data_IF_189804592119
#
_entry.id   IF_189804592119
#
_cell.length_a   1.000
_cell.length_b   1.000
_cell.length_c   1.000
_cell.angle_alpha   90.00
_cell.angle_beta   90.00
_cell.angle_gamma   90.00
#
_symmetry.space_group_name_H-M   'P 1'
#
loop_
_entity.id
_entity.type
_entity.pdbx_description
1 polymer ?
#
# COMPACT_ATOMS: atom_id res chain seq x y z
N UNK A 1 6.64 7.47 -1.45
CA UNK A 1 5.42 6.63 -1.71
C UNK A 1 5.26 5.20 -0.98
N UNK A 2 4.58 5.04 0.19
CA UNK A 2 4.65 3.43 0.58
C UNK A 2 3.56 2.54 -0.21
N UNK A 3 4.07 1.95 -0.15
CA UNK A 3 2.68 0.22 -0.61
C UNK A 3 2.80 -0.72 0.10
N UNK A 4 1.61 -0.48 0.25
CA UNK A 4 0.54 -2.22 1.11
C UNK A 4 0.23 -2.93 0.51
N UNK A 5 0.13 -4.24 0.95
CA UNK A 5 0.05 -5.20 -0.18
C UNK A 5 -1.27 -6.01 1.55
N UNK A 6 -2.37 -6.07 1.29
CA UNK A 6 -3.11 -6.77 2.21
C UNK A 6 -3.90 -6.84 1.68
N UNK A 7 -4.84 -8.34 1.75
CA UNK A 7 -6.15 -8.66 0.81
C UNK A 7 -7.23 -8.69 1.63
N UNK A 8 -7.39 -8.14 3.20
CA UNK A 8 -8.51 -7.53 3.70
C UNK A 8 -8.58 -5.93 3.67
N UNK A 9 -9.86 -5.65 3.10
CA UNK A 9 -10.10 -4.30 2.83
C UNK A 9 -9.83 -3.58 3.69
N UNK A 10 -11.05 -3.99 4.80
CA UNK A 10 -11.32 -3.13 6.06
C UNK A 10 -10.16 -2.81 6.91
N UNK A 11 -8.76 -3.96 6.88
CA UNK A 11 -7.12 -3.98 7.59
C UNK A 11 -6.59 -3.04 6.97
N UNK A 12 -6.92 -3.12 5.10
CA UNK A 12 -5.69 -2.26 4.35
C UNK A 12 -6.12 -0.99 4.48
N UNK A 13 -7.68 -0.10 4.27
CA UNK A 13 -8.02 1.05 4.51
C UNK A 13 -7.52 1.23 5.69
N UNK A 14 -7.73 0.86 7.20
CA UNK A 14 -7.50 1.24 8.37
C UNK A 14 -5.66 1.84 8.34
N UNK A 15 -5.10 0.76 7.98
CA UNK A 15 -3.29 1.37 7.59
C UNK A 15 -3.02 2.15 6.53
N UNK A 16 -3.68 2.42 5.26
CA UNK A 16 -3.69 3.58 5.09
C UNK A 16 -3.41 4.66 5.36
N UNK A 17 -5.16 5.13 6.10
CA UNK A 17 -5.47 5.84 6.48
C UNK A 17 -4.74 6.27 7.66
N UNK A 18 -4.08 5.03 8.73
CA UNK A 18 -3.51 5.80 9.88
C UNK A 18 -1.96 6.58 9.12
N UNK A 19 -1.24 5.47 7.73
CA UNK A 19 -0.27 6.08 7.73
C UNK A 19 -0.44 7.57 7.19
N UNK A 20 -1.59 7.96 5.91
CA UNK A 20 -1.76 9.00 5.56
C UNK A 20 -2.00 10.14 6.60
N UNK A 21 -2.35 10.10 8.00
CA UNK A 21 -2.92 10.70 9.20
C UNK A 21 -1.63 11.14 9.78
N UNK A 22 -0.25 10.51 9.73
CA UNK A 22 1.18 11.11 10.05
C UNK A 22 1.89 11.87 8.83
N UNK A 23 0.94 12.08 7.62
CA UNK A 23 1.68 13.08 6.87
C UNK A 23 2.49 12.10 5.53
N UNK A 24 2.44 10.57 6.21
CA UNK A 24 2.91 9.51 4.67
C UNK A 24 2.18 9.86 3.41
N UNK A 25 2.54 9.37 2.17
CA UNK A 25 1.57 9.11 1.04
C UNK A 25 1.63 7.65 1.10
N UNK A 26 0.24 6.81 0.92
CA UNK A 26 0.59 5.63 0.45
C UNK A 26 -0.58 5.05 0.18
N UNK A 27 -0.35 3.70 -0.83
CA UNK A 27 -1.39 2.94 -1.44
C UNK A 27 -1.54 1.90 -1.16
N UNK A 28 -2.20 1.23 -1.09
CA UNK A 28 -2.63 -0.24 -0.60
C UNK A 28 -3.03 -0.96 -2.12
N UNK A 29 -2.67 -2.23 -2.28
CA UNK A 29 -3.33 -3.37 -3.27
C UNK A 29 -3.94 -4.78 -2.72
N UNK A 30 -5.07 -5.20 -3.08
CA UNK A 30 -5.41 -6.54 -2.14
C UNK A 30 -4.65 -7.54 -2.70
N UNK A 31 -3.60 -7.34 -3.48
CA UNK A 31 -2.96 -8.77 -4.22
C UNK A 31 -1.72 -8.65 -5.12
N UNK A 32 -0.60 -9.44 -4.42
CA UNK A 32 0.60 -9.55 -5.06
C UNK A 32 0.35 -9.02 -6.66
N UNK A 33 -0.45 -9.08 -7.73
CA UNK A 33 0.00 -8.53 -8.89
C UNK A 33 -0.42 -7.54 -9.30
N UNK A 34 -1.36 -6.78 -8.44
CA UNK A 34 -1.97 -5.28 -8.55
C UNK A 34 -0.63 -4.65 -8.17
N UNK A 35 0.18 -5.26 -6.67
CA UNK A 35 1.37 -3.90 -6.42
C UNK A 35 2.38 -4.25 -7.87
N UNK A 36 2.99 -5.44 -8.39
CA UNK A 36 3.46 -5.78 -9.25
C UNK A 36 3.46 -4.69 -10.36
N UNK A 37 1.96 -4.19 -11.11
CA UNK A 37 1.85 -3.52 -11.95
C UNK A 37 1.86 -2.38 -11.58
N UNK A 38 1.75 -1.63 -10.54
CA UNK A 38 2.02 -0.42 -9.65
C UNK A 38 3.81 -0.22 -10.03
N UNK A 39 4.44 -1.39 -9.53
CA UNK A 39 6.13 -0.97 -9.59
C UNK A 39 6.53 -0.88 -10.69
N UNK A 40 5.71 -0.88 -12.29
CA UNK A 40 6.24 -0.78 -13.37
C UNK A 40 5.82 0.78 -13.67
N UNK A 41 5.71 1.31 -12.61
CA UNK A 41 5.10 2.71 -12.93
C UNK A 41 5.65 3.63 -11.91
N UNK A 42 6.17 3.41 -10.90
CA UNK A 42 6.75 4.44 -9.93
C UNK A 42 6.81 2.83 -8.86
N UNK A 43 8.16 3.17 -8.42
CA UNK A 43 8.45 2.50 -7.15
C UNK A 43 8.48 2.72 -5.65
N UNK A 44 8.38 2.62 -4.68
CA UNK A 44 7.98 2.89 -3.19
C UNK A 44 9.43 2.93 -2.74
N UNK A 45 8.92 4.17 -1.64
CA UNK A 45 10.13 3.88 -0.43
C UNK A 45 10.75 2.84 0.54
N UNK A 46 9.10 2.06 0.54
CA UNK A 46 8.81 0.87 1.31
C UNK A 46 7.74 0.09 0.97
N UNK A 47 7.74 -1.15 1.52
CA UNK A 47 6.64 -2.28 1.23
C UNK A 47 6.12 -3.04 2.46
N UNK A 48 4.95 -2.80 2.55
CA UNK A 48 4.17 -3.80 3.76
C UNK A 48 3.72 -4.63 3.10
N UNK A 49 3.97 -5.78 3.74
CA UNK A 49 3.63 -7.13 3.19
C UNK A 49 3.06 -7.84 4.93
N UNK A 50 1.56 -7.95 4.00
CA UNK A 50 1.23 -9.28 4.82
C UNK A 50 0.43 -10.69 4.64
#
# INVERSE_FOLDING_TARGET
MIYLVEDDESIRELVIYTLQTTGLTAKGFPCAKDFWNAMKQEYPSLVLLD
#
